data_IF_692756076403
#
_entry.id   IF_692756076403
#
_cell.length_a   1.000
_cell.length_b   1.000
_cell.length_c   1.000
_cell.angle_alpha   90.00
_cell.angle_beta   90.00
_cell.angle_gamma   90.00
#
_symmetry.space_group_name_H-M   'P 1'
#
loop_
_entity.id
_entity.type
_entity.pdbx_description
1 polymer ?
#
# COMPACT_ATOMS: atom_id res chain seq x y z
N UNK A 1 -83.18 20.37 24.92
CA UNK A 1 -82.20 19.29 25.36
C UNK A 1 -82.55 18.09 24.27
N UNK A 2 -80.87 18.21 23.79
CA UNK A 2 -80.64 16.87 23.79
C UNK A 2 -81.00 15.61 23.46
N UNK A 3 -79.90 14.85 22.76
CA UNK A 3 -79.44 14.94 21.62
C UNK A 3 -79.33 13.49 20.65
N UNK A 4 -79.39 13.76 19.61
CA UNK A 4 -78.58 13.11 18.42
C UNK A 4 -78.82 11.35 18.43
N UNK A 5 -79.61 10.97 16.87
CA UNK A 5 -79.66 9.54 16.74
C UNK A 5 -78.19 8.89 15.56
N UNK A 6 -77.91 8.38 15.63
CA UNK A 6 -76.87 7.58 14.44
C UNK A 6 -77.58 6.23 14.01
N UNK A 7 -77.58 6.86 12.63
CA UNK A 7 -77.67 5.06 11.66
C UNK A 7 -76.69 4.72 11.21
N UNK A 8 -76.55 3.24 11.01
CA UNK A 8 -75.85 2.83 10.56
C UNK A 8 -76.22 1.24 10.14
N UNK A 9 -76.75 1.24 8.67
CA UNK A 9 -76.99 -0.20 8.09
C UNK A 9 -76.27 -0.11 6.84
N UNK A 10 -76.24 -1.05 5.78
CA UNK A 10 -75.66 -2.10 5.54
C UNK A 10 -74.34 -2.99 4.80
N UNK A 11 -73.77 -3.82 4.56
CA UNK A 11 -73.20 -4.43 3.62
C UNK A 11 -73.90 -5.03 2.56
N UNK A 12 -73.40 -4.42 1.47
CA UNK A 12 -73.87 -5.18 0.27
C UNK A 12 -73.20 -5.68 -0.81
N UNK A 13 -73.64 -6.93 -1.36
CA UNK A 13 -72.99 -7.59 -2.06
C UNK A 13 -73.30 -8.06 -3.49
N UNK A 14 -72.25 -7.30 -4.82
CA UNK A 14 -73.22 -7.82 -6.03
C UNK A 14 -71.90 -7.89 -7.14
N UNK A 15 -71.63 -9.18 -7.81
CA UNK A 15 -70.95 -9.78 -8.87
C UNK A 15 -70.64 -9.43 -10.05
N UNK A 16 -69.86 -9.76 -10.91
CA UNK A 16 -69.95 -9.56 -12.19
C UNK A 16 -69.67 -8.23 -13.26
N UNK A 17 -68.20 -7.99 -14.22
CA UNK A 17 -68.09 -8.72 -15.95
C UNK A 17 -66.87 -8.20 -15.90
N UNK A 18 -66.43 -8.48 -16.73
CA UNK A 18 -65.40 -8.88 -17.43
C UNK A 18 -64.54 -7.29 -18.05
N UNK A 19 -63.56 -8.03 -17.58
CA UNK A 19 -62.20 -7.70 -19.57
C UNK A 19 -60.41 -7.76 -19.26
N UNK A 20 -60.24 -9.19 -20.11
CA UNK A 20 -59.31 -9.79 -20.31
C UNK A 20 -57.88 -8.61 -20.39
N UNK A 21 -57.13 -8.18 -19.84
CA UNK A 21 -55.81 -7.71 -20.60
C UNK A 21 -55.16 -8.93 -19.91
N UNK A 22 -54.57 -9.90 -20.21
CA UNK A 22 -53.23 -10.87 -19.64
C UNK A 22 -52.19 -9.64 -20.20
N UNK A 23 -51.63 -9.26 -19.23
CA UNK A 23 -49.64 -8.67 -20.00
C UNK A 23 -48.81 -9.61 -18.92
N UNK A 24 -48.71 -10.73 -19.97
CA UNK A 24 -47.74 -11.10 -20.24
C UNK A 24 -46.10 -10.61 -19.95
N UNK A 25 -46.20 -10.11 -18.55
CA UNK A 25 -44.44 -9.70 -18.65
C UNK A 25 -43.73 -10.78 -19.02
N UNK A 26 -43.11 -10.70 -20.15
CA UNK A 26 -42.00 -11.59 -20.43
C UNK A 26 -40.62 -10.92 -20.04
N UNK A 27 -40.27 -10.89 -18.46
CA UNK A 27 -38.91 -10.77 -17.88
C UNK A 27 -38.07 -11.27 -19.43
N UNK A 28 -37.43 -10.34 -19.98
CA UNK A 28 -36.09 -10.61 -20.59
C UNK A 28 -35.42 -10.06 -19.82
N UNK A 29 -34.76 -11.18 -19.04
CA UNK A 29 -33.07 -11.73 -18.64
C UNK A 29 -32.12 -11.26 -19.55
N UNK A 30 -32.19 -10.07 -19.32
CA UNK A 30 -30.53 -9.43 -20.57
C UNK A 30 -29.59 -10.90 -19.59
N UNK A 31 -29.01 -11.19 -20.74
CA UNK A 31 -27.94 -11.82 -20.05
C UNK A 31 -26.69 -10.77 -20.00
N UNK A 32 -26.68 -10.24 -18.48
CA UNK A 32 -25.58 -9.36 -17.94
C UNK A 32 -24.12 -10.29 -18.51
N UNK A 33 -23.99 -9.87 -19.35
CA UNK A 33 -22.38 -9.73 -20.19
C UNK A 33 -21.64 -9.26 -18.88
N UNK A 34 -20.64 -9.87 -18.15
CA UNK A 34 -19.61 -9.49 -17.04
C UNK A 34 -18.98 -8.01 -17.57
N UNK A 35 -19.85 -7.21 -17.43
CA UNK A 35 -19.06 -6.17 -17.99
C UNK A 35 -17.31 -6.09 -17.26
N UNK A 36 -16.00 -5.61 -18.13
CA UNK A 36 -15.18 -6.34 -18.11
C UNK A 36 -14.78 -4.09 -17.08
N UNK A 37 -13.44 -4.22 -16.17
CA UNK A 37 -13.44 -3.19 -15.55
C UNK A 37 -12.78 -2.26 -16.47
N UNK A 38 -13.15 -1.06 -16.48
CA UNK A 38 -12.27 0.22 -17.43
C UNK A 38 -11.41 0.73 -16.65
N UNK A 39 -10.27 1.54 -16.89
CA UNK A 39 -9.33 2.94 -16.30
C UNK A 39 -10.23 3.65 -16.89
N UNK A 40 -10.68 4.68 -15.84
CA UNK A 40 -11.43 6.19 -16.63
C UNK A 40 -10.33 6.96 -15.74
N UNK A 41 -9.99 8.09 -17.03
CA UNK A 41 -9.22 8.88 -16.77
C UNK A 41 -9.75 10.40 -16.81
N UNK A 42 -9.73 11.74 -15.48
CA UNK A 42 -10.86 12.29 -16.00
C UNK A 42 -9.62 13.49 -16.61
N UNK A 43 -9.90 14.71 -16.72
CA UNK A 43 -9.15 15.58 -17.41
C UNK A 43 -8.58 16.45 -16.03
N UNK A 44 -8.86 16.27 -14.73
CA UNK A 44 -8.33 16.62 -13.64
C UNK A 44 -6.96 15.90 -13.48
N UNK A 45 -6.56 14.04 -14.12
CA UNK A 45 -5.87 13.67 -14.07
C UNK A 45 -6.12 12.89 -13.11
N UNK A 46 -7.29 12.51 -12.38
CA UNK A 46 -7.53 11.20 -11.52
C UNK A 46 -8.34 10.16 -12.26
N UNK A 47 -7.91 9.07 -12.29
CA UNK A 47 -7.65 7.37 -12.60
C UNK A 47 -8.83 6.63 -11.79
N UNK A 48 -9.79 6.03 -12.73
CA UNK A 48 -10.64 5.27 -11.75
C UNK A 48 -10.95 3.95 -12.36
N UNK A 49 -11.08 2.42 -11.43
CA UNK A 49 -11.00 1.53 -11.99
C UNK A 49 -12.41 1.02 -11.24
N UNK A 50 -13.10 0.57 -12.86
CA UNK A 50 -14.32 -0.09 -12.28
C UNK A 50 -15.35 0.05 -13.44
N UNK A 51 -16.88 -0.70 -13.22
CA UNK A 51 -17.47 -0.96 -14.48
C UNK A 51 -18.07 0.55 -14.76
N UNK A 52 -17.77 0.46 -16.36
CA UNK A 52 -18.48 1.98 -16.93
C UNK A 52 -19.81 1.78 -17.52
N UNK A 53 -20.72 2.68 -17.25
CA UNK A 53 -22.06 2.84 -17.91
C UNK A 53 -22.15 3.98 -18.10
N UNK A 54 -22.62 4.31 -19.56
CA UNK A 54 -23.06 5.60 -20.25
C UNK A 54 -24.39 5.75 -19.63
N UNK A 55 -24.90 6.97 -19.25
CA UNK A 55 -25.81 7.38 -18.67
C UNK A 55 -26.23 9.16 -19.15
N UNK A 56 -27.55 9.41 -19.31
CA UNK A 56 -27.86 10.51 -19.90
C UNK A 56 -27.55 11.83 -18.96
N UNK A 57 -26.72 11.49 -17.87
CA UNK A 57 -25.81 12.61 -17.08
C UNK A 57 -24.33 12.73 -17.21
N UNK A 58 -24.07 11.81 -17.73
CA UNK A 58 -22.94 11.40 -18.32
C UNK A 58 -22.21 9.95 -18.17
N UNK A 59 -20.87 9.57 -17.58
CA UNK A 59 -20.38 8.20 -17.28
C UNK A 59 -20.60 8.03 -15.66
N UNK A 60 -21.20 6.81 -15.22
CA UNK A 60 -20.93 6.18 -14.57
C UNK A 60 -19.97 5.17 -14.15
N UNK A 61 -19.11 5.06 -13.18
CA UNK A 61 -18.31 4.42 -12.75
C UNK A 61 -18.59 3.42 -11.27
N UNK A 62 -19.05 2.13 -12.06
CA UNK A 62 -18.59 1.73 -10.51
C UNK A 62 -17.73 0.83 -9.63
N UNK A 63 -16.99 1.63 -9.02
CA UNK A 63 -15.89 1.43 -8.27
C UNK A 63 -16.33 0.15 -7.16
N UNK A 64 -15.30 -0.34 -6.62
CA UNK A 64 -15.35 -1.62 -5.35
C UNK A 64 -15.93 -0.76 -4.24
N UNK A 65 -15.51 0.81 -4.03
CA UNK A 65 -15.94 1.55 -3.43
C UNK A 65 -17.55 1.82 -2.77
N UNK A 66 -18.09 2.29 -4.30
CA UNK A 66 -19.32 3.70 -4.49
C UNK A 66 -18.99 3.64 -6.28
N UNK A 67 -20.61 3.48 -6.38
CA UNK A 67 -20.42 4.49 -7.72
C UNK A 67 -20.21 5.93 -7.79
N UNK A 68 -19.77 6.37 -9.02
CA UNK A 68 -19.19 7.69 -9.20
C UNK A 68 -19.54 7.96 -10.38
N UNK A 69 -20.62 9.54 -10.55
CA UNK A 69 -20.94 9.66 -12.22
C UNK A 69 -20.13 10.87 -12.15
N UNK A 70 -19.84 11.03 -13.15
CA UNK A 70 -18.77 12.38 -13.91
C UNK A 70 -19.57 12.79 -15.34
N UNK A 71 -19.38 13.77 -15.35
CA UNK A 71 -20.10 14.96 -17.05
C UNK A 71 -19.14 14.12 -17.96
N UNK A 72 -19.33 14.25 -18.93
CA UNK A 72 -18.49 13.33 -20.13
C UNK A 72 -17.55 14.55 -20.61
N UNK A 73 -17.91 15.91 -19.90
CA UNK A 73 -16.64 16.68 -20.60
C UNK A 73 -15.59 16.56 -19.36
N UNK A 74 -15.92 16.12 -18.05
CA UNK A 74 -14.47 15.69 -17.34
C UNK A 74 -13.74 14.52 -17.63
N UNK A 75 -14.42 14.06 -18.49
CA UNK A 75 -13.29 12.66 -19.03
C UNK A 75 -13.20 12.73 -19.99
N UNK A 76 -11.63 12.24 -19.57
CA UNK A 76 -10.56 12.29 -20.36
C UNK A 76 -10.50 11.12 -21.40
N UNK A 77 -10.39 9.84 -20.87
CA UNK A 77 -10.52 8.63 -21.81
C UNK A 77 -10.76 7.39 -20.90
N UNK A 78 -11.90 6.99 -21.65
CA UNK A 78 -11.88 5.56 -21.04
C UNK A 78 -11.21 4.40 -21.88
N UNK A 79 -10.31 3.63 -21.02
CA UNK A 79 -9.41 2.25 -21.28
C UNK A 79 -10.35 0.78 -21.01
N UNK A 80 -10.06 -0.23 -21.68
CA UNK A 80 -10.20 -1.21 -20.95
C UNK A 80 -8.75 -1.42 -19.90
N UNK A 81 -9.41 -1.86 -18.51
CA UNK A 81 -8.87 -2.24 -17.60
C UNK A 81 -7.77 -3.56 -18.32
N UNK A 82 -6.88 -3.81 -18.50
CA UNK A 82 -6.43 -5.43 -18.76
C UNK A 82 -5.79 -6.07 -17.67
N UNK A 83 -6.16 -6.64 -17.12
CA UNK A 83 -5.53 -7.12 -15.64
C UNK A 83 -4.47 -8.47 -16.07
N UNK A 84 -3.41 -8.61 -15.02
CA UNK A 84 -2.39 -9.59 -15.40
C UNK A 84 -3.32 -11.11 -15.72
N UNK A 85 -4.51 -11.12 -15.28
CA UNK A 85 -4.80 -12.32 -16.04
C UNK A 85 -5.44 -12.20 -17.28
N UNK A 86 -5.81 -11.26 -17.70
CA UNK A 86 -6.53 -11.34 -18.84
C UNK A 86 -5.18 -11.17 -19.85
N UNK A 87 -3.66 -10.74 -19.70
CA UNK A 87 -2.85 -10.42 -20.31
C UNK A 87 -2.46 -12.36 -20.55
N UNK A 88 -2.31 -12.88 -19.33
CA UNK A 88 -1.98 -14.28 -19.49
C UNK A 88 -2.85 -15.02 -20.23
N UNK A 89 -4.56 -15.16 -20.38
CA UNK A 89 -5.40 -15.60 -20.81
C UNK A 89 -4.87 -15.23 -22.80
N UNK A 90 -4.93 -14.26 -22.24
CA UNK A 90 -4.85 -13.51 -24.18
C UNK A 90 -3.59 -14.12 -24.79
N UNK A 91 -2.41 -14.35 -23.66
CA UNK A 91 -0.78 -14.98 -24.64
C UNK A 91 -1.20 -16.39 -24.61
N UNK A 92 -1.74 -16.68 -23.70
CA UNK A 92 -2.42 -18.15 -23.88
C UNK A 92 -3.37 -18.87 -24.79
N UNK A 93 -4.40 -17.99 -25.16
CA UNK A 93 -5.38 -18.80 -26.51
C UNK A 93 -4.32 -18.31 -27.54
N UNK A 94 -3.48 -17.50 -28.16
CA UNK A 94 -2.44 -17.41 -28.71
C UNK A 94 -1.49 -18.60 -29.01
N UNK A 95 -0.90 -19.30 -28.19
CA UNK A 95 -0.64 -20.56 -28.38
C UNK A 95 -1.02 -21.84 -28.76
N UNK A 96 0.12 -22.55 -29.44
CA UNK A 96 -0.18 -24.31 -30.02
C UNK A 96 -0.44 -24.44 -28.45
N UNK A 97 -0.86 -25.46 -28.15
CA UNK A 97 -1.14 -26.00 -26.55
C UNK A 97 -0.58 -27.81 -27.22
N UNK A 98 -0.03 -27.75 -28.59
CA UNK A 98 0.58 -29.19 -28.34
C UNK A 98 2.11 -29.01 -28.22
N UNK A 99 2.53 -27.63 -28.55
CA UNK A 99 3.83 -26.96 -28.21
C UNK A 99 4.27 -26.94 -27.07
N UNK A 100 5.56 -27.66 -26.60
CA UNK A 100 5.97 -27.68 -25.26
C UNK A 100 6.78 -26.50 -24.75
N UNK A 101 7.73 -26.27 -26.04
CA UNK A 101 8.58 -24.78 -26.11
C UNK A 101 7.49 -23.45 -25.82
N UNK A 102 6.42 -23.18 -26.25
CA UNK A 102 5.24 -22.60 -26.39
C UNK A 102 4.84 -22.23 -24.95
N UNK A 103 4.43 -23.58 -24.58
CA UNK A 103 3.72 -23.46 -22.92
C UNK A 103 5.39 -22.97 -21.76
N UNK A 104 6.20 -23.40 -21.96
CA UNK A 104 7.47 -23.26 -20.96
C UNK A 104 7.62 -21.50 -21.17
N UNK A 105 7.49 -21.18 -22.70
CA UNK A 105 8.00 -19.50 -22.63
C UNK A 105 6.87 -18.80 -22.13
N UNK A 106 5.69 -19.11 -21.79
CA UNK A 106 4.89 -18.51 -21.34
C UNK A 106 4.63 -18.50 -19.68
N UNK A 107 4.87 -19.59 -19.13
CA UNK A 107 5.04 -20.02 -17.89
C UNK A 107 6.75 -19.24 -17.38
N UNK A 108 7.50 -19.08 -17.73
CA UNK A 108 8.77 -18.18 -17.49
C UNK A 108 8.34 -17.14 -17.69
N UNK A 109 7.58 -16.22 -18.76
CA UNK A 109 7.25 -15.37 -18.47
C UNK A 109 6.48 -14.98 -17.26
N UNK A 110 5.45 -15.30 -16.58
CA UNK A 110 5.07 -14.98 -15.43
C UNK A 110 5.54 -14.83 -14.32
N UNK A 111 6.87 -16.01 -14.41
CA UNK A 111 7.51 -16.51 -13.51
C UNK A 111 8.14 -14.88 -13.51
N UNK A 112 8.75 -14.21 -14.65
CA UNK A 112 10.09 -13.05 -14.88
C UNK A 112 9.35 -11.77 -14.26
N UNK A 113 7.62 -11.77 -14.82
CA UNK A 113 6.93 -10.72 -14.87
C UNK A 113 5.92 -10.40 -13.42
N UNK A 114 5.51 -11.57 -12.65
CA UNK A 114 4.78 -11.45 -11.61
C UNK A 114 5.15 -12.56 -10.94
N UNK A 115 6.24 -12.46 -9.74
CA UNK A 115 6.70 -13.47 -9.20
C UNK A 115 6.13 -13.46 -7.73
N UNK A 116 5.38 -12.65 -7.82
CA UNK A 116 4.31 -12.76 -6.38
C UNK A 116 2.99 -13.23 -6.41
N UNK A 117 2.18 -13.44 -7.85
CA UNK A 117 0.74 -13.55 -7.79
C UNK A 117 0.33 -15.07 -7.74
N UNK A 118 0.13 -15.20 -6.44
CA UNK A 118 -0.10 -16.72 -6.77
C UNK A 118 -0.96 -17.40 -7.45
N UNK A 119 -1.71 -17.01 -8.34
CA UNK A 119 -3.08 -17.42 -8.92
C UNK A 119 -1.95 -17.87 -10.41
N UNK A 120 -1.52 -16.21 -11.02
CA UNK A 120 -0.75 -16.78 -11.88
C UNK A 120 0.47 -17.91 -11.76
N UNK A 121 0.68 -17.68 -10.76
CA UNK A 121 2.13 -18.50 -10.40
C UNK A 121 1.58 -20.15 -10.44
N UNK A 122 0.30 -20.32 -10.13
CA UNK A 122 -0.72 -21.35 -10.04
C UNK A 122 -0.70 -21.99 -11.83
N UNK A 123 -1.00 -21.12 -12.26
CA UNK A 123 -1.35 -21.12 -13.93
C UNK A 123 -0.27 -21.25 -14.71
N UNK A 124 1.32 -21.20 -14.21
CA UNK A 124 2.35 -21.14 -14.94
C UNK A 124 2.53 -22.82 -14.02
N UNK A 125 2.64 -23.12 -13.34
CA UNK A 125 2.80 -24.77 -12.80
C UNK A 125 2.08 -25.44 -13.81
N UNK A 126 0.62 -25.30 -14.08
CA UNK A 126 -0.36 -26.20 -14.52
C UNK A 126 0.44 -26.30 -15.91
N UNK A 127 0.67 -25.24 -17.03
CA UNK A 127 2.07 -25.16 -18.48
C UNK A 127 2.78 -25.69 -18.52
N UNK A 128 3.72 -25.53 -17.14
CA UNK A 128 4.72 -26.29 -17.45
C UNK A 128 4.96 -28.21 -17.19
N UNK A 129 3.92 -28.07 -16.35
CA UNK A 129 3.56 -29.72 -16.16
C UNK A 129 2.96 -30.53 -17.45
N UNK A 130 1.89 -29.41 -18.26
CA UNK A 130 1.76 -29.73 -19.66
C UNK A 130 2.99 -29.82 -20.65
N UNK A 131 3.56 -28.65 -20.66
CA UNK A 131 5.29 -28.83 -21.35
C UNK A 131 5.79 -30.18 -21.52
N UNK A 132 6.10 -30.87 -20.06
CA UNK A 132 6.93 -31.75 -19.74
C UNK A 132 6.20 -33.32 -19.92
N UNK A 133 4.53 -33.15 -20.13
CA UNK A 133 3.78 -34.25 -20.75
C UNK A 133 3.93 -34.29 -22.15
N UNK A 134 4.68 -33.37 -22.91
CA UNK A 134 4.68 -33.24 -24.05
C UNK A 134 6.05 -33.74 -24.28
N UNK A 135 7.00 -33.21 -23.51
CA UNK A 135 8.59 -34.01 -24.12
C UNK A 135 9.06 -33.80 -22.41
N UNK A 136 9.55 -35.47 -22.46
CA UNK A 136 9.79 -35.55 -21.26
C UNK A 136 11.30 -34.95 -20.85
N UNK A 137 11.92 -34.84 -21.71
CA UNK A 137 13.36 -34.42 -21.80
C UNK A 137 13.87 -32.79 -21.64
N UNK A 138 12.51 -32.22 -21.50
CA UNK A 138 12.95 -30.42 -21.06
C UNK A 138 13.10 -30.29 -19.92
N UNK A 139 14.14 -30.42 -19.48
CA UNK A 139 15.37 -29.61 -18.76
C UNK A 139 14.61 -28.27 -17.78
N UNK A 140 15.08 -27.82 -18.43
CA UNK A 140 14.93 -26.42 -18.70
C UNK A 140 13.00 -26.15 -17.54
N UNK A 141 12.13 -27.07 -18.25
CA UNK A 141 10.90 -26.99 -17.87
C UNK A 141 10.57 -27.39 -16.58
N UNK A 142 12.04 -28.65 -15.85
CA UNK A 142 11.42 -29.43 -15.34
C UNK A 142 12.47 -28.17 -13.70
N UNK A 143 13.48 -27.43 -14.24
CA UNK A 143 14.38 -26.97 -13.29
C UNK A 143 12.89 -25.48 -12.99
N UNK A 144 12.65 -24.93 -13.44
CA UNK A 144 10.94 -23.42 -13.55
C UNK A 144 10.17 -24.47 -12.57
N UNK A 145 9.89 -25.52 -12.83
CA UNK A 145 8.62 -26.45 -12.65
C UNK A 145 8.88 -25.94 -10.75
N UNK A 146 10.30 -26.72 -10.61
CA UNK A 146 10.36 -26.64 -9.18
C UNK A 146 10.86 -25.19 -8.27
N UNK A 147 11.11 -24.68 -8.94
CA UNK A 147 11.26 -22.87 -8.38
C UNK A 147 9.84 -22.52 -8.49
N UNK A 148 8.89 -22.41 -9.68
CA UNK A 148 7.59 -22.10 -9.16
C UNK A 148 6.80 -22.92 -8.20
N UNK A 149 6.64 -24.03 -8.01
CA UNK A 149 6.56 -24.64 -7.02
C UNK A 149 7.25 -24.14 -5.25
N UNK A 150 8.71 -24.08 -5.15
CA UNK A 150 8.50 -24.20 -3.80
C UNK A 150 8.33 -22.58 -4.01
N UNK A 151 8.07 -21.31 -5.12
CA UNK A 151 7.63 -20.31 -4.63
C UNK A 151 6.11 -20.18 -3.95
N UNK A 152 5.10 -21.27 -4.59
CA UNK A 152 3.92 -21.33 -4.16
C UNK A 152 3.97 -21.99 -2.75
N UNK A 153 4.97 -22.58 -2.76
CA UNK A 153 4.45 -23.37 -1.00
C UNK A 153 5.43 -22.11 -0.01
N UNK A 154 5.95 -21.22 -0.64
CA UNK A 154 6.49 -20.08 0.25
C UNK A 154 5.05 -19.10 0.40
N UNK A 155 4.53 -19.21 -0.80
CA UNK A 155 3.41 -17.67 -0.52
C UNK A 155 2.24 -18.49 0.17
N UNK A 156 2.12 -19.69 0.17
CA UNK A 156 1.35 -20.38 0.72
C UNK A 156 1.66 -20.68 2.39
N UNK A 157 2.39 -20.56 2.79
CA UNK A 157 3.08 -20.73 4.22
C UNK A 157 2.82 -19.31 4.15
N UNK A 158 3.31 -18.38 3.92
CA UNK A 158 3.40 -16.94 4.06
C UNK A 158 1.50 -16.70 4.63
N UNK A 159 0.85 -16.89 3.70
CA UNK A 159 -0.70 -16.94 3.88
C UNK A 159 -1.13 -17.72 4.96
N UNK A 160 -1.11 -18.88 5.08
CA UNK A 160 -0.87 -20.04 6.48
C UNK A 160 -0.59 -19.77 7.72
N UNK A 161 0.30 -18.93 7.74
CA UNK A 161 1.42 -17.91 8.55
C UNK A 161 0.35 -16.85 9.00
N UNK A 162 -0.30 -16.31 8.16
CA UNK A 162 -1.36 -15.39 8.20
C UNK A 162 -2.44 -15.78 8.84
N UNK A 163 -2.69 -16.66 8.57
CA UNK A 163 -4.20 -17.19 9.08
C UNK A 163 -3.90 -17.86 10.12
N UNK A 164 -2.95 -18.77 10.27
CA UNK A 164 -2.92 -19.29 11.87
C UNK A 164 -2.89 -18.07 13.13
N UNK A 165 -3.22 -16.51 12.72
CA UNK A 165 -2.95 -15.71 13.71
C UNK A 165 -4.48 -15.34 14.18
N UNK A 166 -5.67 -16.20 14.07
CA UNK A 166 -6.89 -15.95 14.23
C UNK A 166 -7.37 -16.38 15.59
N UNK A 167 -7.07 -15.00 16.76
CA UNK A 167 -7.82 -14.75 17.37
C UNK A 167 -8.70 -13.44 17.10
N UNK A 168 -9.96 -13.61 16.93
CA UNK A 168 -10.75 -12.65 16.57
C UNK A 168 -10.27 -11.02 15.95
N UNK A 169 -8.81 -10.94 16.23
CA UNK A 169 -8.86 -9.36 14.93
C UNK A 169 -9.34 -9.59 13.18
N UNK A 170 -10.81 -9.05 12.86
CA UNK A 170 -10.73 -9.44 11.96
C UNK A 170 -10.79 -8.03 11.38
N UNK A 171 -10.20 -7.29 11.63
CA UNK A 171 -9.89 -5.38 11.03
C UNK A 171 -8.87 -5.29 10.40
N UNK A 172 -7.29 -5.99 10.07
CA UNK A 172 -6.18 -6.00 9.39
C UNK A 172 -6.29 -6.60 8.25
N UNK A 173 -6.78 -6.01 7.01
CA UNK A 173 -6.19 -6.47 5.37
C UNK A 173 -5.27 -6.67 5.52
N UNK A 174 -4.06 -7.68 4.30
CA UNK A 174 -3.12 -7.95 3.81
C UNK A 174 -2.56 -7.09 3.18
N UNK A 175 -3.62 -6.13 2.34
CA UNK A 175 -3.14 -4.78 1.75
C UNK A 175 -2.89 -3.67 2.00
N UNK A 176 -3.55 -3.83 3.40
CA UNK A 176 -3.32 -2.61 4.21
C UNK A 176 -1.65 -2.73 4.83
N UNK A 177 -1.24 -3.52 4.75
CA UNK A 177 0.27 -3.65 5.49
C UNK A 177 1.36 -3.76 4.57
N UNK A 178 2.17 -3.20 4.64
CA UNK A 178 3.39 -2.98 3.89
C UNK A 178 3.86 -4.33 3.81
N UNK A 179 4.90 -4.44 2.33
CA UNK A 179 5.54 -5.65 2.13
C UNK A 179 7.03 -6.56 3.17
N UNK A 180 7.32 -7.49 2.66
CA UNK A 180 8.43 -7.17 3.52
C UNK A 180 9.61 -6.66 2.97
N UNK A 181 9.33 -6.52 1.38
CA UNK A 181 10.31 -5.60 1.01
C UNK A 181 10.65 -4.32 0.91
N UNK A 182 9.23 -3.41 1.36
CA UNK A 182 9.09 -1.92 2.02
C UNK A 182 9.52 -2.16 3.01
N UNK A 183 9.68 -3.29 4.10
CA UNK A 183 10.27 -3.13 5.04
C UNK A 183 11.96 -2.88 5.10
N UNK A 184 12.70 -3.24 3.82
CA UNK A 184 13.85 -3.54 3.70
C UNK A 184 14.00 -2.04 3.36
N UNK A 185 13.60 -1.37 2.45
CA UNK A 185 13.73 -0.08 1.92
C UNK A 185 13.64 0.51 3.17
N UNK A 186 12.61 0.42 4.00
CA UNK A 186 12.63 1.71 4.77
C UNK A 186 13.22 1.45 6.42
N UNK A 187 13.96 0.48 5.99
CA UNK A 187 15.06 0.32 7.45
C UNK A 187 16.33 0.95 6.51
N UNK A 188 16.57 0.37 5.21
CA UNK A 188 18.10 1.06 4.48
C UNK A 188 18.05 2.56 4.51
N UNK A 189 16.82 2.98 4.37
CA UNK A 189 16.41 4.59 4.31
C UNK A 189 16.65 5.09 5.64
N UNK A 190 16.32 4.65 6.61
CA UNK A 190 16.69 5.36 7.99
C UNK A 190 17.90 4.51 8.29
N UNK A 191 18.36 4.00 8.01
CA UNK A 191 19.96 3.71 8.46
C UNK A 191 20.99 4.63 9.03
N UNK A 192 21.32 4.76 10.04
CA UNK A 192 22.02 5.80 10.68
C UNK A 192 23.48 4.65 10.37
N UNK A 193 24.83 5.62 10.32
CA UNK A 193 25.97 5.15 10.56
C UNK A 193 26.46 4.11 11.74
N UNK A 194 25.32 4.58 12.86
CA UNK A 194 25.79 4.13 14.75
C UNK A 194 25.36 3.23 14.56
N UNK A 195 24.32 2.94 13.70
CA UNK A 195 23.23 1.60 14.10
C UNK A 195 24.24 0.31 13.95
N UNK A 196 23.87 -0.82 14.83
CA UNK A 196 24.65 -2.36 14.94
C UNK A 196 23.56 -3.16 13.91
N UNK A 197 23.41 -3.48 13.21
CA UNK A 197 22.59 -4.61 11.96
C UNK A 197 23.30 -5.04 11.02
N UNK A 198 23.05 -6.03 10.75
CA UNK A 198 23.69 -7.36 10.05
C UNK A 198 23.00 -6.93 8.31
N UNK A 199 23.81 -6.14 7.25
CA UNK A 199 23.74 -6.11 6.18
C UNK A 199 24.02 -7.26 4.89
N UNK A 200 23.17 -7.65 4.44
CA UNK A 200 23.30 -8.45 3.61
C UNK A 200 23.35 -7.91 1.86
N UNK A 201 24.34 -8.36 1.22
CA UNK A 201 24.25 -7.54 -0.47
C UNK A 201 23.84 -9.01 -1.11
N UNK A 202 23.06 -8.92 -2.09
CA UNK A 202 22.97 -9.17 -3.24
C UNK A 202 23.13 -8.99 -4.66
N UNK A 203 23.41 -10.13 -6.04
CA UNK A 203 23.35 -9.41 -6.96
C UNK A 203 24.68 -8.92 -7.42
N UNK A 204 25.89 -9.06 -6.46
CA UNK A 204 27.25 -8.20 -6.93
C UNK A 204 27.13 -7.08 -6.85
N UNK A 205 26.35 -5.97 -5.78
CA UNK A 205 25.92 -4.94 -5.97
C UNK A 205 27.16 -3.95 -5.52
N UNK A 206 27.91 -4.77 -4.93
CA UNK A 206 28.76 -3.75 -4.48
C UNK A 206 30.13 -3.39 -6.14
N UNK A 207 30.52 -4.72 -6.78
CA UNK A 207 30.73 -4.54 -7.70
C UNK A 207 29.95 -3.42 -8.98
N UNK A 208 29.14 -3.91 -8.85
CA UNK A 208 28.09 -2.97 -10.09
C UNK A 208 28.37 -1.75 -9.09
N UNK A 209 28.18 -1.40 -8.01
CA UNK A 209 28.53 0.13 -7.83
C UNK A 209 30.16 0.65 -8.22
N UNK A 210 31.51 -0.10 -8.02
CA UNK A 210 32.14 0.22 -8.53
C UNK A 210 32.13 0.36 -9.78
N UNK A 211 31.70 -0.29 -10.37
CA UNK A 211 31.82 -0.32 -11.88
C UNK A 211 30.74 1.33 -12.12
N UNK A 212 29.85 1.25 -11.63
CA UNK A 212 29.17 2.88 -11.49
C UNK A 212 29.91 4.17 -11.21
N UNK A 213 31.32 3.71 -10.59
CA UNK A 213 31.79 5.05 -10.32
C UNK A 213 32.90 4.90 -10.92
N UNK A 214 33.70 4.15 -11.45
CA UNK A 214 35.11 4.02 -12.08
C UNK A 214 34.37 5.24 -13.22
N UNK A 215 36.18 5.83 -13.28
CA UNK A 215 36.29 6.97 -14.30
C UNK A 215 35.80 8.17 -13.71
N UNK A 216 35.02 8.53 -12.49
CA UNK A 216 35.14 9.31 -11.56
C UNK A 216 36.72 10.20 -10.71
N UNK A 217 36.94 10.96 -11.26
CA UNK A 217 38.56 11.63 -10.95
C UNK A 217 37.94 12.07 -9.53
N UNK A 218 37.08 13.07 -9.50
CA UNK A 218 36.43 13.72 -8.17
C UNK A 218 36.88 13.15 -6.81
N UNK A 219 36.61 11.81 -6.82
CA UNK A 219 36.57 11.36 -5.83
C UNK A 219 37.45 9.47 -5.79
N UNK A 220 38.89 9.63 -6.35
CA UNK A 220 39.66 9.00 -6.73
C UNK A 220 39.34 7.34 -7.14
N UNK A 221 37.77 7.46 -7.75
CA UNK A 221 37.53 6.23 -8.20
C UNK A 221 38.05 5.35 -9.73
N UNK A 222 38.95 6.13 -10.23
CA UNK A 222 39.96 5.96 -11.39
C UNK A 222 41.02 5.30 -10.71
N UNK A 223 41.42 5.60 -9.38
CA UNK A 223 42.43 5.00 -8.88
C UNK A 223 42.47 3.45 -8.32
N UNK A 224 43.25 2.13 -8.40
CA UNK A 224 42.78 0.97 -8.46
C UNK A 224 43.05 1.10 -6.53
N UNK A 225 43.70 1.97 -6.03
CA UNK A 225 43.20 1.88 -4.48
C UNK A 225 42.05 2.09 -4.12
N UNK A 226 41.65 2.95 -4.45
CA UNK A 226 40.43 3.09 -4.26
C UNK A 226 39.22 1.87 -3.80
N UNK A 227 39.18 1.28 -5.30
CA UNK A 227 38.15 0.14 -4.96
C UNK A 227 38.66 -1.13 -4.03
N UNK A 228 39.76 -1.30 -3.90
CA UNK A 228 40.57 -1.94 -2.81
C UNK A 228 40.22 -1.45 -1.69
N UNK A 229 40.13 -0.46 -1.46
CA UNK A 229 39.93 0.55 0.04
C UNK A 229 38.43 0.37 0.45
N UNK A 230 37.17 0.50 -0.97
CA UNK A 230 36.17 0.57 -0.66
C UNK A 230 35.54 -0.99 -0.11
N UNK A 231 35.87 -1.74 -0.97
CA UNK A 231 35.89 -3.36 -1.06
C UNK A 231 36.44 -3.88 0.62
N UNK A 232 37.58 -3.51 0.98
CA UNK A 232 38.17 -3.73 2.48
C UNK A 232 37.53 -3.09 3.95
N UNK A 233 36.25 -1.93 3.42
CA UNK A 233 35.50 -1.38 4.38
C UNK A 233 34.49 -2.12 4.82
N UNK A 234 34.07 -1.59 6.17
CA UNK A 234 33.25 -2.27 7.10
C UNK A 234 31.92 -2.32 5.89
N UNK A 235 30.62 -3.13 6.21
CA UNK A 235 29.53 -3.43 5.52
C UNK A 235 29.07 -1.55 5.83
N UNK A 236 28.64 -0.87 6.68
CA UNK A 236 28.33 0.12 7.13
C UNK A 236 28.79 0.80 6.36
N UNK A 237 29.79 1.23 6.56
CA UNK A 237 30.52 2.14 5.55
C UNK A 237 30.47 2.43 3.98
N UNK A 238 30.47 0.78 3.67
CA UNK A 238 29.84 0.53 2.04
C UNK A 238 28.29 1.23 1.88
N UNK A 239 28.03 0.16 3.04
CA UNK A 239 26.01 1.10 2.37
C UNK A 239 26.41 2.97 2.63
N UNK A 240 26.91 3.36 3.64
CA UNK A 240 26.94 4.53 3.55
C UNK A 240 27.48 5.64 2.52
N UNK A 241 28.44 5.55 2.13
CA UNK A 241 29.19 5.49 0.99
C UNK A 241 28.39 5.64 -0.36
N UNK A 242 27.71 4.22 -0.69
CA UNK A 242 26.59 3.85 -1.85
C UNK A 242 25.46 4.80 -2.00
N UNK A 243 25.01 5.07 -0.09
CA UNK A 243 23.43 5.99 -0.38
C UNK A 243 23.83 7.34 -0.10
N UNK A 244 25.19 7.81 -0.35
CA UNK A 244 25.42 9.36 -0.49
C UNK A 244 26.00 9.69 -1.69
N UNK A 245 26.68 8.87 -2.35
CA UNK A 245 26.67 8.88 -3.98
C UNK A 245 26.11 8.54 -4.49
N UNK A 246 24.69 7.44 -4.43
CA UNK A 246 23.97 6.71 -5.37
C UNK A 246 22.44 7.26 -4.38
N UNK A 247 21.88 8.05 -3.62
CA UNK A 247 20.81 8.03 -3.25
C UNK A 247 19.74 7.88 -3.93
N UNK A 248 19.51 7.90 -5.18
CA UNK A 248 18.68 7.79 -6.56
C UNK A 248 18.50 6.30 -7.06
N UNK A 249 19.77 5.41 -6.89
CA UNK A 249 19.84 4.42 -7.66
C UNK A 249 19.08 3.11 -7.25
N UNK A 250 17.83 2.94 -7.29
CA UNK A 250 17.17 2.07 -6.92
C UNK A 250 17.10 0.61 -7.61
N UNK A 251 18.16 0.56 -8.37
CA UNK A 251 18.55 -0.99 -8.95
C UNK A 251 19.80 -1.35 -8.20
N UNK A 252 20.92 -0.45 -7.24
CA UNK A 252 22.00 -0.80 -6.63
C UNK A 252 21.05 -1.07 -5.36
N UNK A 253 20.28 -0.28 -4.46
CA UNK A 253 19.88 -0.23 -2.89
C UNK A 253 18.85 -1.09 -2.65
N UNK A 254 18.10 -1.82 -4.10
CA UNK A 254 16.94 -3.12 -3.76
C UNK A 254 17.96 -4.32 -3.15
N UNK A 255 19.40 -4.19 -3.24
CA UNK A 255 20.27 -5.20 -3.09
C UNK A 255 20.94 -5.33 -2.13
N UNK A 256 20.80 -4.00 -1.48
CA UNK A 256 21.48 -4.33 -0.29
C UNK A 256 19.72 -4.11 1.09
N UNK A 257 20.59 -5.53 1.89
CA UNK A 257 19.10 -5.69 2.62
C UNK A 257 19.76 -5.47 3.95
N UNK A 258 19.23 -4.98 4.79
CA UNK A 258 19.10 -4.62 6.05
C UNK A 258 18.26 -5.31 7.15
N UNK A 259 19.01 -6.93 7.80
CA UNK A 259 17.75 -7.85 7.89
C UNK A 259 17.66 -7.76 9.08
N UNK A 260 17.63 -6.89 9.73
CA UNK A 260 17.55 -6.71 11.64
C UNK A 260 16.90 -5.34 11.48
N UNK A 261 16.07 -5.01 12.55
CA UNK A 261 15.78 -3.92 12.46
C UNK A 261 16.83 -2.73 13.32
N UNK A 262 17.06 -1.54 12.71
CA UNK A 262 17.79 -0.60 12.78
C UNK A 262 17.40 0.19 13.94
N UNK A 263 18.13 0.82 14.80
CA UNK A 263 17.48 1.35 16.50
C UNK A 263 16.22 2.32 16.36
N UNK A 264 16.15 3.25 15.21
CA UNK A 264 14.78 4.03 14.98
C UNK A 264 13.14 3.30 15.08
N UNK A 265 13.73 1.84 15.23
CA UNK A 265 12.44 0.82 14.54
C UNK A 265 12.28 0.18 16.02
N UNK A 266 13.53 -0.21 16.44
CA UNK A 266 13.71 -0.67 18.32
C UNK A 266 13.07 0.24 19.02
N UNK A 267 13.93 1.40 18.81
CA UNK A 267 13.03 2.68 19.67
C UNK A 267 11.56 2.71 19.56
N UNK A 268 11.31 3.15 18.10
CA UNK A 268 9.50 3.14 17.98
C UNK A 268 8.74 2.26 18.61
N UNK A 269 9.31 0.70 18.42
CA UNK A 269 8.27 -0.34 18.72
C UNK A 269 8.55 -0.31 20.26
N UNK A 270 9.81 -0.36 20.86
CA UNK A 270 9.83 -0.17 22.70
C UNK A 270 9.35 0.65 23.24
N UNK A 271 9.43 2.13 22.66
CA UNK A 271 9.62 3.17 23.91
C UNK A 271 8.58 4.09 23.12
N UNK A 272 7.95 4.54 21.68
CA UNK A 272 7.01 5.56 20.98
C UNK A 272 5.90 5.05 20.91
N UNK A 273 6.00 4.17 20.20
CA UNK A 273 4.50 3.19 20.01
C UNK A 273 3.59 3.09 21.27
N UNK A 274 3.93 2.49 22.29
CA UNK A 274 2.94 2.07 23.36
C UNK A 274 2.87 4.12 24.11
N UNK A 275 2.95 5.01 23.52
CA UNK A 275 3.08 6.14 23.95
C UNK A 275 2.02 6.29 23.29
N UNK A 276 1.94 6.56 22.01
CA UNK A 276 1.24 6.91 21.09
C UNK A 276 -0.11 6.12 20.76
N UNK A 277 0.10 4.83 21.14
CA UNK A 277 -1.18 3.98 21.55
C UNK A 277 -1.73 3.88 22.34
N UNK A 278 -1.18 4.40 23.41
CA UNK A 278 -2.06 5.12 24.56
C UNK A 278 -3.06 6.26 24.64
N UNK A 279 -2.34 6.84 23.36
CA UNK A 279 -3.33 8.20 23.26
C UNK A 279 -4.16 7.94 22.00
N UNK A 280 -3.55 7.78 20.67
CA UNK A 280 -4.29 7.70 19.94
C UNK A 280 -5.23 6.86 19.15
N UNK A 281 -4.53 5.80 19.40
CA UNK A 281 -5.42 4.44 19.02
C UNK A 281 -6.14 4.03 19.95
N UNK A 282 -6.02 3.72 21.15
CA UNK A 282 -7.15 3.37 22.70
C UNK A 282 -8.29 4.28 23.21
N UNK A 283 -8.16 5.70 23.03
CA UNK A 283 -8.55 6.79 23.65
C UNK A 283 -9.00 7.58 22.48
N UNK A 284 -8.64 8.27 21.39
CA UNK A 284 -9.32 8.68 20.24
C UNK A 284 -9.96 8.24 19.01
N UNK A 285 -10.11 6.29 19.28
CA UNK A 285 -10.96 5.75 18.64
C UNK A 285 -10.17 5.60 17.01
N UNK A 286 -8.37 5.70 17.03
CA UNK A 286 -8.18 5.85 15.66
C UNK A 286 -8.15 4.14 15.15
N UNK A 287 -8.39 3.43 15.96
CA UNK A 287 -8.05 1.90 15.68
C UNK A 287 -9.64 0.96 14.71
N UNK A 288 -10.54 2.11 14.92
CA UNK A 288 -11.62 1.73 13.90
C UNK A 288 -11.43 1.48 12.85
N UNK A 289 -12.44 1.23 11.86
CA UNK A 289 -12.50 0.78 10.20
C UNK A 289 -12.76 1.94 10.07
N UNK A 290 -13.45 3.21 10.85
CA UNK A 290 -14.04 4.65 10.19
C UNK A 290 -13.34 5.48 11.47
N UNK A 291 -12.40 6.12 11.31
CA UNK A 291 -11.79 6.74 12.51
C UNK A 291 -12.38 8.14 11.58
N UNK A 292 -12.77 9.15 12.80
CA UNK A 292 -12.56 10.45 12.84
C UNK A 292 -11.50 11.39 12.14
N UNK A 293 -11.72 12.02 11.03
CA UNK A 293 -9.90 12.69 10.53
C UNK A 293 -9.17 11.35 9.55
N UNK A 294 -9.56 10.44 9.36
CA UNK A 294 -8.82 9.57 8.26
C UNK A 294 -7.75 8.98 8.58
N UNK A 295 -7.56 8.95 9.61
CA UNK A 295 -5.92 8.66 10.35
C UNK A 295 -6.73 7.25 11.31
N UNK A 296 -5.75 5.85 10.37
CA UNK A 296 -6.65 4.80 10.75
C UNK A 296 -4.90 4.49 11.43
N UNK A 297 -4.90 3.37 12.84
CA UNK A 297 -4.00 2.72 13.00
C UNK A 297 -4.24 1.33 13.14
N UNK A 298 -3.15 0.24 12.82
CA UNK A 298 -3.29 -1.48 13.02
C UNK A 298 -3.15 -1.59 14.10
N UNK A 299 -3.90 -2.48 14.92
CA UNK A 299 -3.42 -2.84 16.32
C UNK A 299 -3.08 -4.50 15.74
N UNK A 300 -2.84 -4.93 16.41
CA UNK A 300 -2.30 -6.85 15.98
C UNK A 300 -2.17 -7.54 17.93
N UNK A 301 -3.10 -8.46 18.10
CA UNK A 301 -2.84 -8.82 19.31
C UNK A 301 -1.68 -9.92 19.05
N UNK A 302 -0.83 -9.68 18.25
CA UNK A 302 0.56 -10.86 18.11
C UNK A 302 1.60 -9.79 17.56
N UNK A 303 2.70 -10.17 18.08
CA UNK A 303 3.83 -9.13 17.72
C UNK A 303 4.35 -9.20 15.73
N UNK A 304 3.63 -8.07 15.33
CA UNK A 304 3.76 -8.42 13.66
C UNK A 304 4.57 -7.04 13.14
N UNK A 305 5.72 -7.43 12.66
CA UNK A 305 7.06 -6.65 12.07
C UNK A 305 6.28 -5.65 11.11
N UNK A 306 5.11 -6.48 10.50
CA UNK A 306 4.70 -5.71 9.03
C UNK A 306 3.43 -4.80 9.51
N UNK A 307 3.09 -4.73 10.73
CA UNK A 307 1.87 -3.80 11.59
C UNK A 307 2.50 -2.46 11.90
N UNK A 308 4.00 -3.07 12.44
CA UNK A 308 5.04 -1.81 13.42
C UNK A 308 5.49 -0.76 12.31
N UNK A 309 5.80 -1.66 10.84
CA UNK A 309 6.48 -0.45 10.11
C UNK A 309 5.22 0.15 9.40
N UNK A 310 4.10 -0.53 8.96
CA UNK A 310 2.83 0.30 8.51
C UNK A 310 2.84 1.38 9.88
N UNK A 311 2.59 1.37 10.76
CA UNK A 311 2.15 2.40 11.73
C UNK A 311 3.41 3.41 11.76
N UNK A 312 4.67 3.14 11.77
CA UNK A 312 5.82 3.94 11.46
C UNK A 312 5.14 4.94 10.08
N UNK A 313 4.73 4.30 9.43
CA UNK A 313 5.20 4.93 7.70
C UNK A 313 3.24 5.80 7.84
N UNK A 314 2.44 5.36 8.80
CA UNK A 314 1.36 6.23 8.76
C UNK A 314 1.47 7.76 9.72
N UNK A 315 2.74 7.13 10.85
CA UNK A 315 3.29 8.14 11.20
C UNK A 315 4.09 9.54 10.79
N UNK A 316 4.73 8.68 9.74
CA UNK A 316 5.24 9.44 9.22
C UNK A 316 5.05 10.34 8.17
N UNK A 317 3.91 9.56 7.36
CA UNK A 317 3.36 10.51 5.94
C UNK A 317 2.02 10.96 5.79
N UNK A 318 1.30 10.50 7.35
CA UNK A 318 0.04 11.63 7.40
C UNK A 318 0.11 12.51 7.58
N UNK A 319 -0.62 13.13 7.13
CA UNK A 319 -1.08 14.44 6.95
C UNK A 319 -2.77 15.09 7.43
N UNK A 320 -2.88 16.27 8.02
CA UNK A 320 -4.08 16.93 8.12
C UNK A 320 -4.21 18.04 8.24
N UNK A 321 -4.85 18.95 7.64
CA UNK A 321 -4.79 20.29 7.07
C UNK A 321 -3.60 20.48 6.69
N UNK A 322 -2.82 20.62 6.05
CA UNK A 322 -1.10 21.11 5.94
C UNK A 322 -0.44 20.06 7.21
N UNK A 323 -0.66 20.08 7.92
CA UNK A 323 0.38 19.77 8.79
C UNK A 323 0.57 18.36 8.98
N UNK A 324 1.82 18.02 9.24
CA UNK A 324 2.28 16.47 9.43
C UNK A 324 1.98 15.69 10.63
N UNK A 325 1.95 14.33 10.84
CA UNK A 325 2.01 13.94 11.96
C UNK A 325 3.61 13.71 12.79
N UNK A 326 4.38 13.50 11.83
CA UNK A 326 5.66 13.57 11.92
C UNK A 326 6.37 15.00 10.90
N UNK A 327 6.49 15.85 11.69
CA UNK A 327 7.16 16.79 11.39
C UNK A 327 8.89 16.85 11.67
N UNK A 328 9.58 16.13 10.59
CA UNK A 328 11.18 16.48 10.86
C UNK A 328 12.13 17.53 10.80
N UNK A 329 11.16 18.53 10.21
CA UNK A 329 11.95 20.08 9.72
C UNK A 329 11.79 20.83 11.06
N UNK A 330 10.22 20.96 11.59
CA UNK A 330 9.82 21.28 12.53
C UNK A 330 9.46 20.45 13.90
N UNK A 331 10.30 19.71 14.57
CA UNK A 331 9.87 18.64 15.79
C UNK A 331 8.54 19.20 16.42
N UNK A 332 8.67 20.14 16.57
CA UNK A 332 7.94 20.83 17.79
C UNK A 332 6.31 21.37 17.57
N UNK A 333 6.39 21.42 16.24
CA UNK A 333 5.11 21.33 15.28
C UNK A 333 4.62 20.05 14.81
N UNK A 334 5.29 18.87 15.54
CA UNK A 334 4.45 18.03 14.89
C UNK A 334 3.21 17.67 15.33
N UNK A 335 2.12 17.07 14.54
CA UNK A 335 0.61 17.16 15.44
C UNK A 335 0.52 15.97 16.93
N UNK A 336 1.83 14.85 16.37
CA UNK A 336 1.75 14.04 17.66
C UNK A 336 2.36 14.52 19.26
N UNK A 337 3.00 15.65 18.95
CA UNK A 337 2.92 16.00 20.01
C UNK A 337 2.08 17.58 20.53
N UNK A 338 1.90 17.72 19.47
CA UNK A 338 1.22 19.21 19.81
C UNK A 338 -0.66 18.48 20.41
N UNK A 339 -0.75 17.39 19.86
CA UNK A 339 -2.49 16.77 20.49
C UNK A 339 -1.85 15.92 21.53
N UNK A 340 -1.04 15.44 21.99
CA UNK A 340 -0.92 14.78 23.42
C UNK A 340 -0.26 15.87 24.34
N UNK A 341 -0.34 17.32 24.27
CA UNK A 341 -0.53 18.25 25.20
C UNK A 341 -1.53 18.60 26.21
N UNK A 342 -1.10 19.69 27.10
CA UNK A 342 -2.17 20.11 27.31
C UNK A 342 -2.96 21.27 26.16
N UNK A 343 -4.51 21.38 26.02
CA UNK A 343 -5.01 22.38 25.07
C UNK A 343 -4.52 23.66 25.44
N UNK A 344 -4.57 24.36 26.49
CA UNK A 344 -4.57 25.38 26.91
C UNK A 344 -2.54 26.29 26.83
N UNK A 345 -2.10 24.99 26.43
CA UNK A 345 -0.19 25.19 25.90
C UNK A 345 0.20 24.54 24.60
N UNK A 346 -0.75 23.44 24.17
CA UNK A 346 -0.77 23.36 22.52
C UNK A 346 -1.16 24.39 21.54
N UNK A 347 -0.10 24.52 20.72
CA UNK A 347 -0.57 25.50 19.14
C UNK A 347 -1.95 24.54 18.13
N UNK A 348 -1.25 23.24 18.38
CA UNK A 348 -2.70 22.90 17.55
C UNK A 348 -3.88 21.60 19.04
N UNK A 349 -4.65 21.80 18.51
CA UNK A 349 -5.83 21.09 18.98
C UNK A 349 -6.10 19.71 18.71
N UNK A 350 -6.19 18.71 19.55
CA UNK A 350 -6.94 17.86 19.05
C UNK A 350 -8.16 17.87 18.68
N UNK A 351 -8.56 17.66 17.28
CA UNK A 351 -9.92 17.37 16.81
C UNK A 351 -10.87 16.96 17.51
N UNK A 352 -10.65 15.28 18.37
CA UNK A 352 -11.39 14.71 19.42
C UNK A 352 -11.28 15.45 20.64
N UNK A 353 -11.71 15.32 22.04
CA UNK A 353 -11.33 15.45 23.19
C UNK A 353 -10.92 14.53 23.94
N UNK A 354 -9.51 14.39 23.78
CA UNK A 354 -8.35 13.44 24.38
C UNK A 354 -7.60 14.32 25.50
N UNK A 355 -7.58 13.28 26.63
CA UNK A 355 -6.54 13.87 28.04
C UNK A 355 -5.55 14.11 27.64
N UNK A 356 -4.91 15.03 27.84
CA UNK A 356 -3.07 15.05 27.80
C UNK A 356 -2.30 14.13 28.50
N UNK A 357 -1.44 13.83 27.46
CA UNK A 357 -0.41 12.50 28.00
C UNK A 357 0.82 13.33 28.86
N UNK A 358 1.42 14.40 27.77
CA UNK A 358 2.37 15.15 28.24
C UNK A 358 2.00 16.11 29.12
N UNK A 359 2.40 16.45 30.09
CA UNK A 359 1.97 17.44 31.49
C UNK A 359 2.50 18.44 30.89
N UNK A 360 3.83 18.53 29.98
CA UNK A 360 3.88 19.51 29.38
C UNK A 360 5.54 19.34 28.69
N UNK A 361 5.99 19.98 27.89
CA UNK A 361 7.15 19.91 26.84
C UNK A 361 8.54 19.33 27.85
N UNK A 362 8.48 19.23 28.91
CA UNK A 362 9.88 19.51 29.70
C UNK A 362 9.40 18.02 30.11
N UNK A 363 8.25 16.95 30.51
CA UNK A 363 8.20 15.98 30.79
C UNK A 363 9.18 15.06 29.83
N UNK A 364 9.00 13.74 30.17
CA UNK A 364 10.09 12.51 29.92
C UNK A 364 9.42 12.17 28.93
N UNK A 365 8.11 11.64 28.60
CA UNK A 365 7.79 11.10 27.70
C UNK A 365 7.65 12.25 26.44
N UNK A 366 7.08 13.37 26.32
CA UNK A 366 7.02 14.65 25.30
C UNK A 366 8.84 14.45 24.77
N UNK A 367 9.78 14.79 25.87
CA UNK A 367 11.26 14.93 25.22
C UNK A 367 11.61 13.56 24.65
N UNK A 368 11.12 12.11 25.08
CA UNK A 368 11.31 10.95 24.49
C UNK A 368 11.27 10.87 23.16
N UNK A 369 9.59 11.45 22.68
CA UNK A 369 9.01 11.35 21.10
C UNK A 369 10.10 12.44 20.46
N UNK A 370 10.37 13.57 21.43
CA UNK A 370 10.54 14.49 20.42
C UNK A 370 11.84 14.59 20.01
N UNK A 371 12.81 13.48 20.63
CA UNK A 371 14.27 13.20 20.66
C UNK A 371 14.04 12.22 19.74
N UNK A 372 13.16 11.27 19.96
CA UNK A 372 13.07 10.25 18.66
C UNK A 372 12.60 11.16 17.43
N UNK A 373 11.92 11.61 17.44
CA UNK A 373 11.45 12.52 15.67
C UNK A 373 12.89 12.72 15.24
N UNK A 374 13.60 13.82 16.03
CA UNK A 374 15.27 14.66 15.95
C UNK A 374 15.53 13.58 15.54
N UNK A 375 15.54 12.28 15.23
CA UNK A 375 16.70 11.09 15.31
C UNK A 375 16.60 10.44 13.87
N UNK A 376 15.30 10.77 13.40
CA UNK A 376 15.21 10.18 12.20
C UNK A 376 15.96 10.77 10.78
N UNK A 377 16.22 10.35 10.00
CA UNK A 377 16.72 10.57 8.78
C UNK A 377 15.99 11.92 8.24
N UNK A 378 16.72 12.77 7.60
CA UNK A 378 16.76 14.34 7.22
C UNK A 378 15.35 14.80 7.92
N UNK A 379 15.45 16.22 7.17
CA UNK A 379 14.42 17.37 7.62
C UNK A 379 12.79 16.83 6.96
N UNK A 380 12.72 16.40 5.45
CA UNK A 380 11.76 16.37 4.73
C UNK A 380 11.27 14.58 4.83
N UNK A 381 12.18 13.66 5.62
CA UNK A 381 12.22 12.59 5.21
C UNK A 381 12.55 11.75 4.13
N UNK A 382 13.49 10.15 3.89
CA UNK A 382 13.72 10.04 2.91
C UNK A 382 12.31 9.39 1.90
N UNK A 383 12.73 9.14 0.63
CA UNK A 383 11.82 8.51 -0.43
C UNK A 383 12.07 6.84 0.23
N UNK A 384 10.60 6.27 0.48
CA UNK A 384 10.97 4.93 0.94
C UNK A 384 10.84 3.57 -0.04
N UNK A 385 10.53 4.54 -1.42
CA UNK A 385 10.38 3.66 -2.24
C UNK A 385 9.46 2.39 -2.22
N UNK A 386 8.00 2.24 -1.50
CA UNK A 386 7.29 1.96 -1.14
C UNK A 386 6.27 1.25 -2.65
N UNK A 387 5.81 0.19 -2.49
CA UNK A 387 4.95 -0.28 -4.03
C UNK A 387 3.98 1.06 -4.65
N UNK A 388 4.04 1.61 -5.50
CA UNK A 388 3.22 1.92 -5.92
C UNK A 388 1.78 1.67 -5.99
N UNK A 389 0.22 2.94 -5.85
CA UNK A 389 -0.44 2.32 -4.81
C UNK A 389 -1.24 2.10 -3.29
N UNK A 390 0.25 1.98 -2.75
CA UNK A 390 0.29 1.81 -1.30
C UNK A 390 -0.57 3.12 -0.68
N UNK A 391 -1.77 2.64 -0.02
CA UNK A 391 -2.86 3.59 0.81
C UNK A 391 -3.22 2.19 1.87
N UNK A 392 -3.05 2.49 3.01
CA UNK A 392 -3.68 1.70 4.30
C UNK A 392 -4.92 2.43 4.29
N UNK A 393 -5.80 1.25 4.34
CA UNK A 393 -7.42 1.36 4.81
C UNK A 393 -7.69 2.50 4.09
N UNK A 394 -6.95 3.06 2.88
CA UNK A 394 -7.32 3.95 1.67
C UNK A 394 -7.06 5.57 2.00
N UNK A 395 -6.23 5.56 3.31
CA UNK A 395 -5.29 6.47 3.70
C UNK A 395 -4.05 7.11 2.33
N UNK A 396 -4.21 8.50 2.43
CA UNK A 396 -3.32 9.20 1.65
C UNK A 396 -2.13 9.46 2.60
N UNK A 397 -0.88 8.79 2.06
CA UNK A 397 0.90 9.14 2.84
C UNK A 397 1.57 10.28 2.19
N UNK A 398 2.35 10.90 2.70
CA UNK A 398 3.04 11.80 1.86
C UNK A 398 4.68 10.94 2.14
N UNK A 399 4.76 10.01 2.03
CA UNK A 399 5.97 9.95 2.44
C UNK A 399 7.51 9.69 1.70
N UNK A 400 6.97 11.12 0.53
CA UNK A 400 8.10 11.44 -0.58
C UNK A 400 9.15 11.90 -0.16
N UNK A 401 9.02 12.63 1.08
CA UNK A 401 10.14 13.45 2.02
C UNK A 401 10.62 14.83 0.38
N UNK A 402 9.69 14.69 -0.49
CA UNK A 402 9.63 15.91 -0.91
C UNK A 402 8.85 17.27 -0.21
N UNK A 403 9.42 18.43 -0.37
CA UNK A 403 8.46 19.74 -0.21
C UNK A 403 7.27 19.40 -0.77
N UNK A 404 6.26 20.01 -0.11
CA UNK A 404 5.03 20.08 -0.91
C UNK A 404 5.12 21.31 -2.18
N UNK A 405 5.10 20.96 -3.04
CA UNK A 405 4.60 22.08 -4.24
C UNK A 405 3.88 22.58 -3.75
N UNK A 406 3.38 24.18 -3.22
CA UNK A 406 2.25 24.90 -3.04
C UNK A 406 0.73 24.50 -3.90
N UNK A 407 0.39 24.25 -4.05
CA UNK A 407 -0.97 24.22 -5.06
C UNK A 407 -1.39 25.32 -5.79
N UNK A 408 -1.26 25.73 -6.67
CA UNK A 408 -1.62 26.78 -7.79
C UNK A 408 -2.31 27.34 -6.65
N UNK A 409 -3.21 27.29 -6.01
CA UNK A 409 -4.37 27.82 -5.53
C UNK A 409 -4.04 28.43 -4.71
N UNK A 410 -3.05 28.66 -4.19
CA UNK A 410 -1.97 29.55 -3.15
C UNK A 410 -1.70 30.67 -3.28
N UNK A 411 -0.92 30.98 -4.43
CA UNK A 411 -0.80 32.38 -4.90
C UNK A 411 -1.92 33.54 -5.39
N UNK A 412 -3.35 33.07 -5.17
CA UNK A 412 -4.50 33.99 -5.67
C UNK A 412 -5.53 34.78 -4.54
N UNK A 413 -4.33 35.16 -3.66
CA UNK A 413 -5.02 35.93 -2.91
C UNK A 413 -3.83 36.75 -1.95
N UNK A 414 -3.50 38.05 -3.00
CA UNK A 414 -2.81 39.22 -2.66
C UNK A 414 -4.34 40.14 -3.00
#
# INVERSE_FOLDING_TARGET
>A
MSKKISILLPVGFFLLFSLSVTIAATLVAEDKKTAKPKLVTLKDGRKLEGIVTETPKGIQVETKLAPMTFLNDEVQSIEELVTPKDIYITRRSKLNTKDAKALYKLARWVWKTYPDNMNLLQSANDDLEAALKLGKDYTRAQLLLQQVKAKIKILEKETVKGQKATGKDKTVLEKDLVTDRDILWIRLMELRETDKVPIKYKNDVLMRYVRDMQGREIDDWDKLWKKRRFLGWTRMKQVMEILANKPENTSLLKDIHVTSDPKFMTDFRTRIWPVIRSTCTAMAGHEVLKPKGGLRFFVSGSKSVRVDYTNFLILSGFKKDGKRLIDRQYVDNSLVLQYGLNPKISKDRHPGNIPPIFTDKNSFRYRRVYNWIKSLKGPLGPNYHIHAGYSPAGMKLDTSGLPDIPSDDAETKE
#
